data_IF_150787834047
#
_entry.id   IF_150787834047
#
_cell.length_a   1.000
_cell.length_b   1.000
_cell.length_c   1.000
_cell.angle_alpha   90.00
_cell.angle_beta   90.00
_cell.angle_gamma   90.00
#
_symmetry.space_group_name_H-M   'P 1'
#
loop_
_entity.id
_entity.type
_entity.pdbx_description
1 polymer ?
#
# COMPACT_ATOMS: atom_id res chain seq x y z
N UNK A 1 -1.41 46.07 -74.31
CA UNK A 1 -0.99 47.11 -74.07
C UNK A 1 -1.32 46.78 -72.04
N UNK A 2 -0.65 46.90 -71.67
CA UNK A 2 0.49 46.64 -69.85
C UNK A 2 -1.36 47.40 -68.94
N UNK A 3 -1.01 46.68 -67.56
CA UNK A 3 -0.03 46.67 -66.72
C UNK A 3 -0.88 46.31 -65.39
N UNK A 4 0.27 45.21 -64.79
CA UNK A 4 0.28 45.45 -63.03
C UNK A 4 -0.56 44.48 -62.21
N UNK A 5 -0.29 43.45 -61.53
CA UNK A 5 -0.42 43.50 -60.20
C UNK A 5 0.43 44.15 -59.03
N UNK A 6 0.32 43.98 -57.92
CA UNK A 6 -0.35 43.05 -56.89
C UNK A 6 -1.04 43.52 -55.58
N UNK A 7 -1.77 42.72 -54.62
CA UNK A 7 -1.47 43.02 -53.66
C UNK A 7 -2.12 41.92 -52.42
N UNK A 8 -1.15 41.81 -51.82
CA UNK A 8 -1.33 40.69 -50.62
C UNK A 8 -2.16 40.13 -49.76
N UNK A 9 -1.65 38.61 -49.71
CA UNK A 9 -2.52 37.24 -48.94
C UNK A 9 -2.11 37.89 -47.38
N UNK A 10 -1.99 37.42 -45.67
CA UNK A 10 -2.76 36.03 -45.92
C UNK A 10 -3.21 35.92 -44.68
N UNK A 11 -4.28 34.93 -44.41
CA UNK A 11 -4.39 34.49 -43.02
C UNK A 11 -6.04 33.31 -43.10
N UNK A 12 -5.54 32.11 -43.74
CA UNK A 12 -5.20 30.87 -42.25
C UNK A 12 -6.29 30.59 -41.27
N UNK A 13 -6.92 29.44 -41.31
CA UNK A 13 -7.50 28.80 -40.10
C UNK A 13 -8.27 29.31 -39.90
N UNK A 14 -9.48 28.69 -39.00
CA UNK A 14 -9.04 27.23 -38.13
C UNK A 14 -11.01 26.54 -37.98
N UNK A 15 -11.20 25.09 -38.82
CA UNK A 15 -12.06 24.68 -38.17
C UNK A 15 -11.99 24.10 -36.55
N UNK A 16 -12.65 24.89 -35.66
CA UNK A 16 -12.79 24.60 -34.15
C UNK A 16 -13.90 23.14 -34.64
N UNK A 17 -13.43 22.30 -34.25
CA UNK A 17 -13.67 20.82 -33.65
C UNK A 17 -13.92 20.84 -32.38
N UNK A 18 -14.91 20.70 -31.93
CA UNK A 18 -15.79 20.53 -30.43
C UNK A 18 -14.82 19.55 -29.63
N UNK A 19 -13.97 19.33 -29.41
CA UNK A 19 -13.40 18.37 -28.23
C UNK A 19 -13.90 18.27 -27.33
N UNK A 20 -14.71 17.23 -27.21
CA UNK A 20 -15.48 16.64 -25.71
C UNK A 20 -14.18 16.62 -24.91
N UNK A 21 -14.72 16.75 -23.20
CA UNK A 21 -13.70 16.98 -22.12
C UNK A 21 -13.29 15.58 -22.13
N UNK A 22 -12.39 14.69 -22.02
CA UNK A 22 -12.35 13.55 -21.39
C UNK A 22 -11.87 13.72 -20.12
N UNK A 23 -12.66 13.16 -19.23
CA UNK A 23 -12.55 12.97 -18.15
C UNK A 23 -11.83 12.45 -17.44
N UNK A 24 -10.12 13.08 -17.54
CA UNK A 24 -8.96 12.26 -17.02
C UNK A 24 -9.39 11.71 -15.42
N UNK A 25 -9.89 10.54 -15.85
CA UNK A 25 -9.86 9.12 -14.72
C UNK A 25 -8.49 9.31 -13.77
N UNK A 26 -8.59 10.16 -12.79
CA UNK A 26 -7.71 9.84 -11.88
C UNK A 26 -7.31 8.49 -11.35
N UNK A 27 -6.10 8.11 -11.78
CA UNK A 27 -5.80 6.59 -11.84
C UNK A 27 -4.80 7.10 -10.49
N UNK A 28 -5.81 7.16 -9.31
CA UNK A 28 -5.04 6.43 -7.97
C UNK A 28 -4.45 5.08 -8.23
N UNK A 29 -3.54 5.18 -8.74
CA UNK A 29 -2.30 4.03 -8.10
C UNK A 29 -2.43 3.96 -6.41
N UNK A 30 -3.14 3.14 -6.17
CA UNK A 30 -3.19 3.02 -4.27
C UNK A 30 -1.80 2.09 -4.27
N UNK A 31 -1.08 2.33 -3.92
CA UNK A 31 0.12 2.10 -3.55
C UNK A 31 -0.07 1.03 -2.63
N UNK A 32 0.44 -0.47 -3.30
CA UNK A 32 0.11 -1.37 -2.63
C UNK A 32 1.12 -1.30 -1.01
N UNK A 33 0.79 -1.50 0.00
CA UNK A 33 1.11 -1.17 0.92
C UNK A 33 1.89 -2.63 0.91
N UNK A 34 3.55 -2.19 1.17
CA UNK A 34 4.36 -3.27 1.41
C UNK A 34 4.41 -3.89 2.50
N UNK A 35 4.27 -5.16 3.17
CA UNK A 35 4.41 -5.59 4.14
C UNK A 35 5.26 -6.63 4.79
N UNK A 36 6.68 -6.98 5.58
CA UNK A 36 6.85 -7.93 5.92
C UNK A 36 6.45 -9.04 6.22
N UNK A 37 7.43 -10.42 6.13
CA UNK A 37 6.67 -11.39 6.57
C UNK A 37 7.40 -12.11 8.06
N UNK A 38 7.43 -12.29 8.96
CA UNK A 38 8.14 -13.14 10.19
C UNK A 38 9.34 -13.48 10.56
N UNK A 39 9.43 -14.30 8.60
CA UNK A 39 10.61 -14.91 8.59
C UNK A 39 11.83 -13.63 8.29
N UNK A 40 11.42 -12.45 7.48
CA UNK A 40 12.04 -11.26 7.17
C UNK A 40 12.49 -10.60 8.37
N UNK A 41 11.95 -10.58 9.56
CA UNK A 41 12.01 -9.83 10.94
C UNK A 41 13.32 -10.33 11.15
N UNK A 42 14.38 -9.49 11.33
CA UNK A 42 15.76 -9.77 11.93
C UNK A 42 15.84 -8.83 13.17
N UNK A 43 16.73 -9.34 14.36
CA UNK A 43 16.87 -8.89 15.58
C UNK A 43 15.64 -8.91 16.39
N UNK A 44 16.07 -7.93 17.33
CA UNK A 44 14.76 -8.01 18.68
C UNK A 44 13.83 -6.71 18.55
N UNK A 45 13.08 -6.00 17.47
CA UNK A 45 12.52 -5.12 17.32
C UNK A 45 12.87 -4.94 15.90
N UNK A 46 11.10 -4.89 15.45
CA UNK A 46 11.12 -4.72 14.23
C UNK A 46 9.93 -3.24 13.86
N UNK A 47 10.11 -2.17 13.15
CA UNK A 47 9.85 -0.82 12.89
C UNK A 47 9.05 -1.31 11.71
N UNK A 48 9.39 -1.98 10.91
CA UNK A 48 8.35 -2.13 9.47
C UNK A 48 7.20 -2.52 10.06
N UNK A 49 6.03 -2.56 8.73
CA UNK A 49 4.40 -2.73 8.84
C UNK A 49 5.14 -4.61 8.78
N UNK A 50 4.58 -5.18 9.44
CA UNK A 50 4.63 -6.44 9.54
C UNK A 50 2.68 -7.00 9.06
N UNK A 51 2.68 -7.82 8.34
CA UNK A 51 1.27 -8.76 7.59
C UNK A 51 1.31 -10.13 8.57
N UNK A 52 0.46 -10.38 9.70
CA UNK A 52 0.36 -11.67 9.71
C UNK A 52 -1.00 -12.39 10.46
N UNK A 53 -1.21 -13.39 10.21
CA UNK A 53 -2.61 -13.84 10.59
C UNK A 53 -2.72 -14.07 12.20
N UNK A 54 -3.20 -13.56 13.25
CA UNK A 54 -3.38 -14.39 14.20
C UNK A 54 -4.69 -15.33 14.57
N UNK A 55 -3.65 -16.56 14.98
CA UNK A 55 -4.26 -17.77 15.08
C UNK A 55 -5.08 -18.28 16.78
N UNK A 56 -4.19 -17.57 17.75
CA UNK A 56 -4.70 -17.35 19.06
C UNK A 56 -3.94 -17.03 19.76
N UNK A 57 -4.53 -15.66 20.90
CA UNK A 57 -3.87 -15.53 21.88
C UNK A 57 -4.25 -15.56 23.29
N UNK A 58 -3.02 -15.38 24.38
CA UNK A 58 -2.97 -15.79 26.00
C UNK A 58 -3.00 -14.73 26.74
N UNK A 59 -3.35 -14.58 27.69
CA UNK A 59 -2.86 -13.44 28.65
C UNK A 59 -2.27 -14.41 29.68
N UNK A 60 -0.87 -13.78 29.72
CA UNK A 60 0.11 -14.11 30.65
C UNK A 60 -0.27 -13.30 32.23
N UNK A 61 -0.78 -13.97 33.04
CA UNK A 61 -1.10 -13.14 34.23
C UNK A 61 -0.51 -14.15 35.47
N UNK A 62 0.02 -12.73 36.70
CA UNK A 62 0.90 -13.46 37.64
C UNK A 62 -0.37 -13.73 38.77
N UNK A 63 -0.67 -15.25 38.29
CA UNK A 63 -1.67 -15.61 39.87
C UNK A 63 -0.96 -15.67 40.73
N UNK A 64 0.50 -15.08 41.34
CA UNK A 64 0.75 -15.17 43.19
C UNK A 64 0.36 -13.55 43.47
N UNK A 65 0.69 -12.59 42.32
CA UNK A 65 0.75 -10.75 42.67
C UNK A 65 -0.82 -10.82 42.29
N UNK A 66 -2.06 -11.10 42.85
CA UNK A 66 -3.13 -10.66 42.71
C UNK A 66 -4.02 -11.01 41.27
N UNK A 67 -3.62 -12.13 40.53
CA UNK A 67 -3.76 -12.38 38.93
C UNK A 67 -3.62 -10.93 38.29
N UNK A 68 -2.39 -10.05 38.23
CA UNK A 68 -2.47 -9.11 37.55
C UNK A 68 -2.01 -9.19 35.85
N UNK A 69 -2.28 -9.09 34.76
CA UNK A 69 -1.83 -9.26 33.41
C UNK A 69 -0.74 -8.41 33.22
N UNK A 70 0.89 -9.14 33.16
CA UNK A 70 1.83 -9.11 32.81
C UNK A 70 2.23 -8.68 31.31
N UNK A 71 1.01 -9.82 30.42
CA UNK A 71 1.40 -9.51 29.15
C UNK A 71 0.28 -10.40 28.20
N UNK A 72 0.51 -10.27 26.86
CA UNK A 72 0.23 -11.00 26.06
C UNK A 72 1.15 -11.97 25.41
N UNK A 73 0.40 -12.82 25.12
CA UNK A 73 1.65 -14.02 24.66
C UNK A 73 0.37 -14.26 23.11
N UNK A 74 0.79 -14.51 21.69
CA UNK A 74 0.55 -13.80 20.47
C UNK A 74 1.11 -15.54 19.70
N UNK A 75 0.08 -16.58 19.18
CA UNK A 75 0.38 -17.65 18.27
C UNK A 75 0.36 -16.74 16.74
N UNK A 76 1.10 -16.68 15.97
CA UNK A 76 1.02 -15.69 14.92
C UNK A 76 1.75 -16.97 13.45
N UNK A 77 1.15 -17.02 12.56
CA UNK A 77 0.88 -17.55 11.48
C UNK A 77 0.91 -16.39 9.87
N UNK A 78 2.46 -17.05 9.27
CA UNK A 78 2.38 -15.91 7.91
C UNK A 78 1.35 -16.05 6.97
N UNK A 79 1.34 -15.23 6.18
CA UNK A 79 0.11 -14.98 5.34
C UNK A 79 0.50 -15.82 4.15
N UNK A 80 1.75 -16.35 3.59
CA UNK A 80 1.99 -16.61 2.70
C UNK A 80 2.12 -18.41 2.85
N UNK A 81 2.76 -18.74 3.97
CA UNK A 81 2.99 -20.19 3.96
C UNK A 81 2.03 -21.45 4.31
N UNK A 82 1.94 -21.86 3.55
CA UNK A 82 1.01 -23.19 3.54
C UNK A 82 1.80 -24.68 3.36
N UNK A 83 3.09 -24.45 3.23
CA UNK A 83 3.47 -25.88 2.92
C UNK A 83 4.45 -26.37 4.52
N UNK A 84 4.81 -25.53 5.55
CA UNK A 84 4.73 -26.12 6.82
C UNK A 84 5.17 -24.39 7.73
N UNK A 85 4.17 -24.76 8.40
CA UNK A 85 3.34 -23.41 9.51
C UNK A 85 4.76 -23.52 10.52
N UNK A 86 5.51 -22.39 10.24
CA UNK A 86 5.77 -21.48 11.14
C UNK A 86 5.14 -21.09 11.93
N UNK A 87 5.00 -21.38 13.12
CA UNK A 87 4.66 -20.59 14.67
C UNK A 87 5.95 -19.83 14.90
N UNK A 88 5.54 -18.67 15.51
CA UNK A 88 6.03 -18.05 15.72
C UNK A 88 5.01 -17.37 17.33
N UNK A 89 6.17 -17.57 18.50
CA UNK A 89 5.45 -17.04 20.07
C UNK A 89 5.98 -15.80 19.94
N UNK A 90 5.21 -14.65 20.45
CA UNK A 90 5.43 -13.39 20.92
C UNK A 90 4.99 -12.84 21.74
N UNK A 91 5.88 -12.26 22.77
CA UNK A 91 4.99 -12.03 24.33
C UNK A 91 5.14 -10.83 24.22
N UNK A 92 4.35 -9.45 24.36
CA UNK A 92 4.04 -8.28 24.42
C UNK A 92 4.14 -8.21 26.27
N UNK A 93 4.55 -7.03 26.60
CA UNK A 93 4.90 -6.72 27.71
C UNK A 93 4.55 -5.42 27.96
#
# INVERSE_FOLDING_TARGET
MASNAPSADPFAASSAAVASPASNAFSTAVATPTFKILEQIEGQFCNDPVLVRLIHFWEARNFKKGNILMGFELLLLDPEVICAPSIFKYTVV
#
